data_IF_850696734835
#
_entry.id   IF_850696734835
#
_cell.length_a   1.000
_cell.length_b   1.000
_cell.length_c   1.000
_cell.angle_alpha   90.00
_cell.angle_beta   90.00
_cell.angle_gamma   90.00
#
_symmetry.space_group_name_H-M   'P 1'
#
loop_
_entity.id
_entity.type
_entity.pdbx_description
1 polymer ?
#
# COMPACT_ATOMS: atom_id res chain seq x y z
N UNK A 1 -32.34 61.50 2.82
CA UNK A 1 -30.98 61.28 3.52
C UNK A 1 -30.61 59.72 3.92
N UNK A 2 -30.05 58.91 2.85
CA UNK A 2 -29.45 57.76 2.64
C UNK A 2 -30.43 56.33 3.29
N UNK A 3 -30.66 55.87 2.59
CA UNK A 3 -30.93 54.65 1.75
C UNK A 3 -30.71 53.32 2.32
N UNK A 4 -31.22 52.41 2.72
CA UNK A 4 -31.03 51.08 3.23
C UNK A 4 -30.01 50.10 2.93
N UNK A 5 -29.55 49.96 3.69
CA UNK A 5 -28.38 48.74 3.64
C UNK A 5 -28.98 47.17 3.37
N UNK A 6 -29.04 47.02 1.54
CA UNK A 6 -28.87 45.47 1.35
C UNK A 6 -27.48 44.80 1.92
N UNK A 7 -27.94 43.72 3.07
CA UNK A 7 -26.76 42.94 3.02
C UNK A 7 -27.33 41.54 2.35
N UNK A 8 -26.38 41.86 1.20
CA UNK A 8 -26.52 40.82 0.57
C UNK A 8 -25.31 39.39 1.09
N UNK A 9 -26.24 38.84 1.75
CA UNK A 9 -25.28 37.42 2.04
C UNK A 9 -24.91 36.41 1.17
N UNK A 10 -23.16 36.37 1.11
CA UNK A 10 -23.11 35.42 -0.04
C UNK A 10 -23.38 34.31 0.28
N UNK A 11 -23.70 33.66 -0.63
CA UNK A 11 -24.39 32.26 -1.04
C UNK A 11 -22.12 31.44 -1.30
N UNK A 12 -21.84 31.23 -0.26
CA UNK A 12 -20.04 30.45 -0.62
C UNK A 12 -20.55 28.74 -0.55
N UNK A 13 -20.98 28.87 -1.67
CA UNK A 13 -20.61 27.16 -2.59
C UNK A 13 -19.16 26.48 -1.84
N UNK A 14 -19.80 25.76 -0.76
CA UNK A 14 -18.96 24.70 0.33
C UNK A 14 -19.07 23.75 -1.01
N UNK A 15 -18.80 23.63 -2.35
CA UNK A 15 -17.90 22.32 -2.87
C UNK A 15 -16.28 22.11 -2.78
N UNK A 16 -15.99 21.58 -1.12
CA UNK A 16 -15.20 21.41 -1.19
C UNK A 16 -15.00 19.96 -2.27
N UNK A 17 -14.87 20.20 -3.41
CA UNK A 17 -14.26 19.56 -4.34
C UNK A 17 -12.75 18.60 -3.68
N UNK A 18 -13.11 17.58 -3.43
CA UNK A 18 -12.19 16.77 -2.77
C UNK A 18 -10.74 17.04 -4.58
N UNK A 19 -9.30 17.63 -4.23
CA UNK A 19 -8.98 17.86 -5.01
C UNK A 19 -7.55 16.77 -5.08
N UNK A 20 -8.10 15.03 -4.60
CA UNK A 20 -7.46 14.26 -4.64
C UNK A 20 -7.76 12.82 -5.01
N UNK A 21 -8.49 12.80 -6.34
CA UNK A 21 -8.79 12.05 -6.94
C UNK A 21 -7.25 12.04 -8.18
N UNK A 22 -6.04 11.77 -7.35
CA UNK A 22 -4.92 11.47 -8.14
C UNK A 22 -4.63 10.45 -8.16
N UNK A 23 -4.67 10.35 -9.20
CA UNK A 23 -4.10 9.48 -10.57
C UNK A 23 -4.28 7.89 -9.78
N UNK A 24 -5.33 7.54 -10.63
CA UNK A 24 -5.84 5.93 -9.90
C UNK A 24 -4.68 4.90 -10.38
N UNK A 25 -3.26 4.95 -9.87
CA UNK A 25 -2.70 4.13 -10.22
C UNK A 25 -3.15 2.88 -10.68
N UNK A 26 -3.47 2.50 -11.74
CA UNK A 26 -4.05 0.79 -11.73
C UNK A 26 -2.90 -0.13 -10.86
N UNK A 27 -3.79 -0.52 -10.38
CA UNK A 27 -3.34 -2.04 -9.46
C UNK A 27 -3.18 -2.89 -10.61
N UNK A 28 -1.85 -3.37 -10.74
CA UNK A 28 -1.85 -4.53 -11.66
C UNK A 28 -0.97 -5.67 -10.49
N UNK A 29 -1.47 -6.48 -10.34
CA UNK A 29 -1.20 -7.32 -9.29
C UNK A 29 0.30 -8.54 -10.05
N UNK A 30 -0.08 -8.85 -11.00
CA UNK A 30 0.99 -10.28 -11.67
C UNK A 30 2.36 -8.98 -11.97
N UNK A 31 1.82 -7.98 -12.57
CA UNK A 31 3.61 -7.15 -12.49
C UNK A 31 3.68 -6.63 -10.87
N UNK A 32 3.52 -6.48 -10.00
CA UNK A 32 3.67 -6.18 -8.41
C UNK A 32 4.26 -7.79 -7.72
N UNK A 33 3.60 -9.31 -8.35
CA UNK A 33 4.11 -10.37 -7.60
C UNK A 33 5.26 -10.09 -8.77
N UNK A 34 5.76 -10.31 -9.85
CA UNK A 34 6.84 -10.00 -10.80
C UNK A 34 7.93 -9.67 -9.80
N UNK A 35 7.74 -8.08 -9.30
CA UNK A 35 8.43 -7.15 -9.00
C UNK A 35 9.16 -8.21 -7.24
N UNK A 36 8.19 -8.25 -6.39
CA UNK A 36 8.55 -9.15 -4.98
C UNK A 36 9.37 -10.73 -5.80
N UNK A 37 8.86 -11.23 -7.02
CA UNK A 37 10.00 -12.53 -7.30
C UNK A 37 11.33 -12.00 -7.43
N UNK A 38 11.41 -11.10 -8.37
CA UNK A 38 13.02 -10.93 -8.40
C UNK A 38 13.98 -10.79 -7.16
N UNK A 39 13.55 -10.66 -5.67
CA UNK A 39 13.95 -10.58 -4.45
C UNK A 39 14.01 -12.37 -4.02
N UNK A 40 12.38 -12.40 -3.78
CA UNK A 40 12.25 -13.32 -2.99
C UNK A 40 12.15 -14.91 -4.16
N UNK A 41 12.46 -14.70 -5.06
CA UNK A 41 12.26 -15.89 -6.05
C UNK A 41 10.93 -16.14 -6.52
N UNK A 42 11.08 -16.95 -7.98
CA UNK A 42 10.11 -17.51 -8.39
C UNK A 42 8.57 -17.98 -7.88
N UNK A 43 8.86 -18.54 -6.43
CA UNK A 43 8.23 -19.55 -6.00
C UNK A 43 7.72 -19.37 -4.80
N UNK A 44 8.66 -17.73 -4.52
CA UNK A 44 8.79 -17.69 -3.01
C UNK A 44 9.65 -17.72 -2.00
N UNK A 45 10.61 -18.90 -2.60
CA UNK A 45 11.57 -19.91 -1.48
C UNK A 45 13.26 -19.30 -1.31
N UNK A 46 12.94 -17.70 -1.71
CA UNK A 46 14.35 -17.03 -1.13
C UNK A 46 14.12 -16.76 -0.09
N UNK A 47 14.85 -16.88 1.30
CA UNK A 47 15.39 -15.72 2.18
C UNK A 47 16.31 -14.85 2.13
N UNK A 48 15.29 -13.67 2.23
CA UNK A 48 15.93 -12.21 1.86
C UNK A 48 15.67 -11.32 3.49
N UNK A 49 16.87 -10.29 3.35
CA UNK A 49 16.74 -9.35 4.28
C UNK A 49 16.91 -9.74 6.00
N UNK A 50 17.55 -10.93 6.11
CA UNK A 50 17.57 -11.29 7.01
C UNK A 50 16.85 -12.53 7.67
N UNK A 51 15.83 -12.49 6.87
CA UNK A 51 14.38 -13.22 7.48
C UNK A 51 14.85 -14.39 7.63
N UNK A 52 13.98 -15.50 8.88
CA UNK A 52 14.10 -16.63 9.24
C UNK A 52 13.87 -17.36 8.40
N UNK A 53 12.72 -17.18 7.26
CA UNK A 53 11.86 -18.09 6.63
C UNK A 53 11.49 -17.53 5.89
N UNK A 54 11.14 -18.16 4.62
CA UNK A 54 10.90 -17.61 3.24
C UNK A 54 9.25 -17.73 3.34
N UNK A 55 8.82 -16.42 2.39
CA UNK A 55 7.47 -15.68 2.33
C UNK A 55 6.74 -16.81 1.97
N UNK A 56 6.89 -17.90 0.83
CA UNK A 56 5.71 -18.70 0.64
C UNK A 56 5.54 -19.58 1.39
N UNK A 57 6.09 -19.78 2.72
CA UNK A 57 5.99 -20.93 3.89
C UNK A 57 4.84 -19.71 5.15
N UNK A 58 4.54 -18.81 4.79
CA UNK A 58 3.80 -18.28 5.57
C UNK A 58 2.24 -18.19 5.23
N UNK A 59 1.27 -18.44 6.26
CA UNK A 59 0.04 -17.98 5.74
C UNK A 59 -0.42 -16.44 5.53
N UNK A 60 -1.25 -16.56 5.02
CA UNK A 60 -2.15 -15.19 5.23
C UNK A 60 -1.95 -14.21 5.97
N UNK A 61 -2.28 -15.07 7.31
CA UNK A 61 -2.22 -13.63 8.27
C UNK A 61 -0.70 -13.47 8.09
N UNK A 62 -0.06 -14.81 8.53
CA UNK A 62 1.55 -14.25 8.92
C UNK A 62 1.81 -13.53 7.93
N UNK A 63 1.57 -13.10 6.70
CA UNK A 63 1.87 -12.26 5.95
C UNK A 63 1.51 -10.98 6.52
N UNK A 64 0.88 -10.73 6.19
CA UNK A 64 -0.14 -9.58 6.20
C UNK A 64 0.83 -9.00 7.75
N UNK A 65 0.76 -9.41 9.02
CA UNK A 65 1.22 -9.28 10.46
C UNK A 65 3.09 -8.56 9.95
N UNK A 66 3.56 -9.35 9.07
CA UNK A 66 4.83 -9.13 8.55
C UNK A 66 4.96 -7.69 7.88
N UNK A 67 3.48 -7.47 7.13
CA UNK A 67 3.49 -6.29 6.32
C UNK A 67 3.14 -5.27 7.54
N UNK A 68 2.72 -5.85 7.93
CA UNK A 68 2.46 -4.11 9.06
C UNK A 68 3.78 -3.98 10.24
N UNK A 69 4.49 -5.23 10.44
CA UNK A 69 5.65 -5.11 10.97
C UNK A 69 6.77 -4.29 10.20
N UNK A 70 6.57 -4.06 8.63
CA UNK A 70 7.63 -3.61 7.89
C UNK A 70 7.50 -1.66 7.81
N UNK A 71 5.89 -1.73 7.80
CA UNK A 71 4.92 -0.20 7.77
C UNK A 71 5.41 0.78 8.74
N UNK A 72 5.79 -0.12 10.13
CA UNK A 72 6.37 0.10 11.70
C UNK A 72 7.94 1.02 11.66
N UNK A 73 8.26 -0.09 10.78
CA UNK A 73 9.84 -0.10 10.91
C UNK A 73 10.64 1.19 10.39
N UNK A 74 11.94 1.68 11.25
CA UNK A 74 12.59 2.69 11.38
C UNK A 74 13.16 2.98 9.41
N UNK A 75 12.62 4.21 9.11
CA UNK A 75 13.35 4.18 7.64
C UNK A 75 15.15 3.64 7.61
N UNK A 76 15.35 3.25 6.80
CA UNK A 76 16.93 3.03 6.19
C UNK A 76 17.16 1.63 6.59
N UNK A 77 18.29 1.32 5.76
CA UNK A 77 18.96 -0.03 5.36
C UNK A 77 17.96 -1.08 5.02
N UNK A 78 18.22 -2.32 5.37
CA UNK A 78 16.59 -3.62 4.59
C UNK A 78 15.55 -3.34 5.18
N UNK A 79 14.81 -2.71 6.26
CA UNK A 79 13.82 -3.20 6.54
C UNK A 79 13.15 -2.08 6.29
N UNK A 80 13.77 -0.70 6.04
CA UNK A 80 13.61 0.15 5.44
C UNK A 80 12.96 0.36 3.96
N UNK A 81 13.68 -0.34 2.99
CA UNK A 81 13.48 -0.79 1.90
C UNK A 81 12.22 -1.68 1.44
N UNK A 82 12.10 -2.48 2.41
CA UNK A 82 10.59 -3.42 2.47
C UNK A 82 9.49 -2.42 2.75
N UNK A 83 9.69 -1.65 4.14
CA UNK A 83 8.77 -0.29 3.98
C UNK A 83 8.00 0.71 2.96
N UNK A 84 9.23 0.93 2.18
CA UNK A 84 9.03 1.66 1.22
C UNK A 84 8.76 1.03 -0.08
N UNK A 85 8.63 -0.63 -0.34
CA UNK A 85 8.27 -0.95 -1.44
C UNK A 85 6.63 -1.40 -0.98
N UNK A 86 6.31 -1.50 0.37
CA UNK A 86 4.78 -1.78 0.67
C UNK A 86 3.74 -0.61 1.13
N UNK A 87 4.38 0.76 1.39
CA UNK A 87 4.18 1.68 1.44
C UNK A 87 3.09 2.37 -0.43
N UNK A 88 3.92 1.75 -1.20
CA UNK A 88 3.19 1.47 -2.75
C UNK A 88 1.65 1.23 -2.78
N UNK A 89 1.46 0.37 -1.58
CA UNK A 89 0.16 -0.63 -1.75
C UNK A 89 -0.24 -0.53 -0.79
N UNK A 90 -1.90 0.06 -0.76
CA UNK A 90 -2.87 -0.12 0.60
C UNK A 90 -3.13 -1.40 0.94
N UNK A 91 -3.80 -1.49 1.89
CA UNK A 91 -4.71 -2.77 2.70
C UNK A 91 -5.06 -3.83 1.73
N UNK A 92 -5.62 -3.45 0.85
CA UNK A 92 -6.62 -4.30 -0.14
C UNK A 92 -5.63 -4.91 -0.69
N UNK A 93 -4.93 -3.76 -1.65
CA UNK A 93 -3.29 -4.54 -2.51
C UNK A 93 -2.32 -5.32 -1.86
N UNK A 94 -2.21 -5.14 -0.84
CA UNK A 94 -1.48 -6.60 0.29
C UNK A 94 -1.81 -7.98 0.94
N UNK A 95 -3.21 -7.10 0.74
CA UNK A 95 -3.96 -8.52 0.97
C UNK A 95 -3.96 -9.23 -0.55
N UNK A 96 -3.99 -9.07 -1.48
CA UNK A 96 -4.19 -9.52 -2.70
C UNK A 96 -2.90 -10.03 -3.26
N UNK A 97 -1.93 -9.57 -2.46
CA UNK A 97 -0.61 -10.04 -3.02
C UNK A 97 -0.21 -11.30 -1.78
N UNK A 98 -0.92 -11.10 -0.88
CA UNK A 98 -0.93 -12.39 -0.10
C UNK A 98 -1.34 -13.24 -0.14
N UNK A 99 -2.84 -13.51 -0.91
CA UNK A 99 -3.20 -14.36 -1.05
C UNK A 99 -2.65 -15.28 -2.22
N UNK A 100 -2.15 -14.31 -3.39
CA UNK A 100 -1.17 -14.70 -4.12
C UNK A 100 -0.23 -15.70 -3.57
N UNK A 101 1.03 -15.20 -3.13
CA UNK A 101 1.79 -15.60 -2.51
C UNK A 101 1.61 -17.36 -1.72
N UNK A 102 0.21 -17.00 -0.94
CA UNK A 102 -0.38 -18.33 -0.48
C UNK A 102 -1.11 -19.47 -1.63
N UNK A 103 -1.81 -19.04 -2.68
CA UNK A 103 -2.23 -20.04 -3.55
C UNK A 103 -1.17 -20.26 -5.07
N UNK A 104 -0.03 -19.68 -4.33
CA UNK A 104 1.15 -20.23 -5.77
C UNK A 104 2.09 -21.60 -4.72
N UNK A 105 1.83 -21.43 -3.38
CA UNK A 105 2.74 -22.41 -2.39
C UNK A 105 1.93 -23.96 -2.28
N UNK A 106 0.58 -23.65 -2.26
CA UNK A 106 -0.53 -24.80 -2.45
C UNK A 106 -0.25 -25.85 -3.61
#
# INVERSE_FOLDING_TARGET
>A
MFIKKVVIGSVLLSALLFPNFLSAKNFNLEQTVKKCQKCHGEDFEKKVLHATRQIGLFSKSELMEVFDKYDKAPDGGRKGLMKIILKKYNTQEREQIADFIVNKNK
#
